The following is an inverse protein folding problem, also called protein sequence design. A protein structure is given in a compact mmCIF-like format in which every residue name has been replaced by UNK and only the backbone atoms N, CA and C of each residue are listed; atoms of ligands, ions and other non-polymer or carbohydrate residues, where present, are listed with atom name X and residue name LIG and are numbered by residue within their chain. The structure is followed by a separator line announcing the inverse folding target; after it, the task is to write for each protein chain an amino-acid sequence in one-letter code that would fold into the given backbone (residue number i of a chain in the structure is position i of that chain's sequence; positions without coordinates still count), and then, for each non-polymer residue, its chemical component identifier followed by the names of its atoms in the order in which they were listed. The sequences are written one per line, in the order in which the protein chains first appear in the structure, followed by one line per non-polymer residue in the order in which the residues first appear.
data_IF_277366195235
#
_entry.id   IF_277366195235
#
_cell.length_a   1.000
_cell.length_b   1.000
_cell.length_c   1.000
_cell.angle_alpha   90.00
_cell.angle_beta   90.00
_cell.angle_gamma   90.00
#
_symmetry.space_group_name_H-M   'P 1'
#
loop_
_entity.id
_entity.type
_entity.pdbx_description
1 polymer ?
#
# COMPACT_ATOMS: atom_id res chain seq x y z
N UNK A 1 26.04 -30.36 37.91
CA UNK A 1 25.83 -29.12 37.88
C UNK A 1 26.90 -28.25 36.91
N UNK A 2 27.86 -28.10 37.71
CA UNK A 2 29.01 -27.67 36.32
C UNK A 2 29.38 -28.67 35.70
N UNK A 3 29.51 -29.51 35.02
CA UNK A 3 29.66 -30.07 33.99
C UNK A 3 28.53 -29.85 32.76
N UNK A 4 26.98 -29.83 33.28
CA UNK A 4 26.14 -29.33 32.21
C UNK A 4 25.94 -27.79 31.62
N UNK A 5 26.85 -27.09 33.08
CA UNK A 5 26.74 -25.59 32.45
C UNK A 5 28.16 -25.58 31.54
N UNK A 6 28.96 -26.45 31.92
CA UNK A 6 30.43 -26.22 30.81
C UNK A 6 29.94 -27.06 29.34
N UNK A 7 28.75 -27.73 29.06
CA UNK A 7 28.24 -27.99 27.70
C UNK A 7 27.90 -27.14 27.90
N UNK A 8 26.81 -26.71 28.06
CA UNK A 8 25.62 -25.73 27.52
C UNK A 8 27.07 -24.45 27.09
N UNK A 9 27.60 -23.48 27.48
CA UNK A 9 28.38 -23.05 27.23
C UNK A 9 29.52 -23.42 25.77
N UNK A 10 29.87 -24.83 26.04
CA UNK A 10 30.82 -24.84 25.07
C UNK A 10 30.13 -25.36 23.66
N UNK A 11 28.72 -25.69 23.81
CA UNK A 11 27.87 -25.93 22.92
C UNK A 11 27.68 -24.12 21.83
N UNK A 12 27.37 -23.49 22.69
CA UNK A 12 27.19 -21.94 22.38
C UNK A 12 27.98 -21.40 21.66
N UNK A 13 29.37 -21.75 22.17
CA UNK A 13 30.48 -21.25 21.89
C UNK A 13 30.77 -21.75 20.25
N UNK A 14 30.57 -22.99 20.06
CA UNK A 14 30.51 -24.03 18.93
C UNK A 14 29.97 -22.90 17.87
N UNK A 15 28.79 -22.37 18.60
CA UNK A 15 27.87 -21.92 17.22
C UNK A 15 28.22 -20.71 16.64
N UNK A 16 28.52 -19.44 17.53
CA UNK A 16 29.52 -18.59 17.22
C UNK A 16 30.48 -18.71 17.13
N UNK A 17 31.48 -19.85 16.79
CA UNK A 17 32.63 -19.76 16.53
C UNK A 17 32.53 -20.38 15.07
N UNK A 18 31.32 -21.01 14.55
CA UNK A 18 30.89 -21.33 13.32
C UNK A 18 30.28 -20.24 12.32
N UNK A 19 29.13 -19.51 13.39
CA UNK A 19 29.01 -17.94 12.88
C UNK A 19 30.55 -17.62 11.96
N UNK A 20 31.09 -16.85 13.22
CA UNK A 20 32.41 -16.07 13.11
C UNK A 20 33.32 -16.42 11.90
N UNK A 21 33.30 -17.92 11.71
CA UNK A 21 34.34 -18.10 10.68
C UNK A 21 33.84 -17.91 8.88
N UNK A 22 32.63 -17.49 8.73
CA UNK A 22 31.96 -17.20 7.89
C UNK A 22 32.09 -15.47 7.46
N UNK A 23 32.65 -15.42 8.70
CA UNK A 23 33.06 -13.07 8.62
C UNK A 23 31.46 -12.36 8.66
N UNK A 24 30.47 -13.06 9.20
CA UNK A 24 28.98 -12.64 9.68
C UNK A 24 29.43 -11.26 10.57
N UNK A 25 29.25 -10.23 10.27
CA UNK A 25 29.49 -9.08 11.49
C UNK A 25 28.09 -8.54 11.78
N UNK A 26 26.79 -8.85 11.01
CA UNK A 26 25.46 -8.44 11.70
C UNK A 26 24.21 -9.60 11.52
N UNK A 27 23.73 -10.06 12.55
CA UNK A 27 23.04 -11.07 12.90
C UNK A 27 21.38 -10.81 12.97
N UNK A 28 20.75 -10.94 12.04
CA UNK A 28 19.36 -10.79 12.27
C UNK A 28 18.14 -12.07 12.87
N UNK A 29 17.61 -12.39 13.63
CA UNK A 29 17.27 -13.79 14.59
C UNK A 29 15.61 -13.35 14.31
N UNK A 30 14.93 -14.16 13.36
CA UNK A 30 13.58 -14.17 13.37
C UNK A 30 12.57 -14.47 14.66
N UNK A 31 12.03 -13.71 15.08
CA UNK A 31 11.14 -13.82 16.34
C UNK A 31 10.41 -15.44 16.32
N UNK A 32 10.91 -15.98 17.80
CA UNK A 32 10.37 -16.89 18.18
C UNK A 32 9.62 -17.17 18.96
N UNK A 33 8.36 -17.96 19.08
CA UNK A 33 7.18 -17.80 19.93
C UNK A 33 7.17 -19.35 20.59
N UNK A 34 8.10 -20.08 20.44
CA UNK A 34 7.77 -21.70 20.55
C UNK A 34 9.66 -21.73 22.09
N UNK A 35 10.35 -20.57 21.67
CA UNK A 35 11.78 -20.67 22.29
C UNK A 35 12.30 -19.63 22.44
N UNK A 36 13.06 -19.28 23.15
CA UNK A 36 13.71 -18.01 23.69
C UNK A 36 14.87 -18.24 22.38
N UNK A 37 14.46 -16.88 21.51
CA UNK A 37 15.55 -17.13 20.50
C UNK A 37 17.10 -17.01 20.44
N UNK A 38 17.36 -16.24 21.90
CA UNK A 38 18.56 -15.69 22.41
C UNK A 38 18.61 -15.80 23.57
N UNK A 39 19.54 -16.21 24.51
CA UNK A 39 20.14 -16.87 25.78
C UNK A 39 21.52 -15.48 25.77
N UNK A 40 21.33 -14.83 27.45
CA UNK A 40 22.13 -13.93 27.80
C UNK A 40 23.57 -14.11 27.58
N UNK A 41 23.64 -15.03 27.88
CA UNK A 41 25.29 -16.15 27.55
C UNK A 41 25.41 -15.75 26.51
N UNK A 42 25.07 -16.41 24.98
CA UNK A 42 25.09 -16.32 24.29
C UNK A 42 25.56 -14.74 23.35
N UNK A 43 24.47 -13.98 24.01
CA UNK A 43 24.64 -12.19 23.27
C UNK A 43 26.19 -11.56 24.28
N UNK A 44 26.07 -12.08 25.42
CA UNK A 44 27.82 -11.80 26.08
C UNK A 44 28.79 -12.34 24.85
N UNK A 45 29.11 -13.44 24.32
CA UNK A 45 29.74 -13.99 23.49
C UNK A 45 29.48 -13.46 22.12
N UNK A 46 28.38 -12.75 21.84
CA UNK A 46 28.42 -12.70 20.01
C UNK A 46 28.94 -11.08 20.37
N UNK A 47 28.88 -10.13 20.93
CA UNK A 47 29.38 -8.96 21.51
C UNK A 47 30.86 -8.84 21.65
N UNK A 48 31.34 -9.90 22.14
CA UNK A 48 32.77 -10.30 22.47
C UNK A 48 33.47 -10.64 20.75
N UNK A 49 32.43 -11.00 20.38
CA UNK A 49 32.86 -11.58 18.93
C UNK A 49 33.00 -10.20 17.97
N UNK A 50 32.29 -9.13 18.50
CA UNK A 50 32.18 -8.22 17.79
C UNK A 50 30.95 -8.39 16.76
N UNK A 51 29.95 -8.96 16.90
CA UNK A 51 28.91 -9.18 15.97
C UNK A 51 27.48 -8.48 16.71
N UNK A 52 27.11 -7.54 15.82
CA UNK A 52 25.43 -7.18 16.13
C UNK A 52 24.66 -8.16 15.85
N UNK A 53 23.54 -8.11 16.99
CA UNK A 53 21.94 -8.82 16.81
C UNK A 53 21.21 -7.76 16.86
N UNK A 54 20.20 -8.28 15.71
CA UNK A 54 18.94 -7.60 16.14
C UNK A 54 18.04 -9.16 15.99
N UNK A 55 17.44 -9.15 17.07
CA UNK A 55 16.40 -9.98 17.46
C UNK A 55 15.07 -9.68 17.22
N UNK A 56 13.79 -10.40 17.16
CA UNK A 56 12.55 -9.76 17.38
C UNK A 56 12.06 -9.85 15.79
N UNK A 57 12.99 -9.88 14.60
CA UNK A 57 12.61 -9.53 13.42
C UNK A 57 10.90 -10.49 13.29
N UNK A 58 10.31 -10.21 12.59
CA UNK A 58 9.16 -10.46 11.80
C UNK A 58 8.95 -11.29 10.99
N UNK A 59 8.19 -12.13 10.89
CA UNK A 59 8.29 -13.13 10.00
C UNK A 59 8.06 -12.56 8.45
N UNK A 60 7.25 -12.27 8.40
CA UNK A 60 6.68 -10.79 7.15
C UNK A 60 7.55 -10.13 6.59
N UNK A 61 8.46 -9.66 7.85
CA UNK A 61 9.65 -8.87 7.25
C UNK A 61 11.13 -10.00 6.16
N UNK A 62 11.33 -11.01 6.91
CA UNK A 62 11.87 -11.62 6.47
C UNK A 62 12.35 -11.43 4.65
N UNK A 63 11.08 -12.03 4.21
CA UNK A 63 11.14 -12.38 3.25
C UNK A 63 11.44 -10.51 2.14
N UNK A 64 10.99 -9.45 2.67
CA UNK A 64 11.27 -8.30 2.34
C UNK A 64 13.05 -7.96 2.44
N UNK A 65 13.35 -8.73 3.55
CA UNK A 65 14.98 -8.46 4.16
C UNK A 65 15.49 -9.08 3.22
N UNK A 66 15.31 -10.10 2.68
CA UNK A 66 16.13 -10.99 1.92
C UNK A 66 15.93 -10.89 0.29
N UNK A 67 14.53 -10.29 0.18
CA UNK A 67 14.86 -9.41 -1.13
C UNK A 67 15.65 -8.63 -1.50
N UNK A 68 15.91 -7.64 -0.36
CA UNK A 68 16.68 -6.09 0.02
C UNK A 68 18.36 -6.47 -0.43
N UNK A 69 18.60 -7.48 0.64
CA UNK A 69 19.95 -7.24 1.11
C UNK A 69 20.63 -8.46 -0.15
N UNK A 70 19.90 -9.28 -0.99
CA UNK A 70 19.94 -10.29 -1.62
C UNK A 70 20.68 -11.50 -0.83
N UNK A 71 20.02 -11.82 0.16
CA UNK A 71 20.57 -13.03 1.26
C UNK A 71 19.51 -14.14 1.20
N UNK A 72 20.16 -15.40 1.88
CA UNK A 72 19.34 -16.37 1.77
C UNK A 72 19.11 -16.52 3.48
N UNK A 73 17.59 -16.90 3.96
CA UNK A 73 17.35 -16.84 5.22
C UNK A 73 17.68 -18.43 5.57
N UNK A 74 18.52 -18.43 6.85
CA UNK A 74 18.61 -19.80 7.29
C UNK A 74 18.56 -20.45 8.75
N UNK A 75 18.01 -21.29 8.29
CA UNK A 75 17.29 -22.02 8.97
C UNK A 75 17.69 -23.03 10.50
N UNK A 76 19.15 -23.98 10.37
CA UNK A 76 20.25 -24.24 10.92
C UNK A 76 21.70 -23.70 10.59
N UNK A 77 22.26 -23.66 11.77
CA UNK A 77 23.55 -23.13 11.51
C UNK A 77 24.47 -24.21 10.95
N UNK A 78 24.28 -24.97 10.85
CA UNK A 78 25.36 -26.13 9.85
C UNK A 78 25.06 -25.63 8.20
N UNK A 79 24.34 -24.92 8.15
CA UNK A 79 23.73 -24.45 6.46
C UNK A 79 24.43 -23.08 6.21
N UNK A 80 25.38 -22.60 7.61
CA UNK A 80 25.89 -21.15 7.71
C UNK A 80 27.00 -21.19 6.56
N UNK A 81 27.14 -20.37 5.41
CA UNK A 81 28.16 -20.60 4.62
C UNK A 81 28.18 -18.89 3.60
N UNK A 82 29.27 -18.89 4.27
CA UNK A 82 29.52 -16.95 3.26
C UNK A 82 28.51 -16.94 1.80
N UNK A 83 28.67 -17.52 0.85
CA UNK A 83 27.80 -17.70 -0.27
C UNK A 83 26.40 -17.35 0.22
N UNK A 84 25.99 -17.59 1.44
CA UNK A 84 24.39 -16.73 1.81
C UNK A 84 24.46 -15.45 2.48
N UNK A 85 25.29 -14.66 2.70
CA UNK A 85 25.04 -13.54 3.45
C UNK A 85 25.11 -12.68 2.35
N UNK A 86 24.76 -11.50 2.85
CA UNK A 86 24.59 -10.08 2.10
C UNK A 86 25.62 -9.21 2.14
N UNK A 87 25.82 -7.88 1.68
CA UNK A 87 26.42 -7.29 1.50
C UNK A 87 25.65 -6.24 2.08
N UNK A 88 26.15 -5.38 2.87
CA UNK A 88 25.84 -3.97 3.35
C UNK A 88 27.62 -2.83 3.92
N UNK A 89 27.55 -1.93 3.09
CA UNK A 89 28.62 -0.68 3.40
C UNK A 89 28.25 0.00 5.44
N UNK A 90 27.22 -0.09 5.71
CA UNK A 90 26.69 0.68 6.96
C UNK A 90 26.00 0.25 7.21
N UNK A 91 25.92 -0.19 8.78
CA UNK A 91 24.92 -0.56 9.43
C UNK A 91 25.26 0.30 11.20
N UNK A 92 23.68 1.27 11.02
CA UNK A 92 23.98 2.13 12.28
C UNK A 92 22.84 2.04 13.30
N UNK A 93 22.84 2.31 14.49
CA UNK A 93 21.73 2.37 15.40
C UNK A 93 21.36 3.46 15.62
N UNK A 94 20.40 4.48 14.73
CA UNK A 94 20.35 5.93 14.89
C UNK A 94 19.12 5.74 15.90
N UNK A 95 19.20 6.83 17.16
CA UNK A 95 18.14 7.69 17.98
C UNK A 95 17.71 8.52 17.22
N UNK A 96 16.08 8.30 17.67
CA UNK A 96 14.95 9.46 17.44
C UNK A 96 14.92 9.54 18.66
N UNK A 97 14.78 11.51 18.74
CA UNK A 97 15.21 11.76 20.24
C UNK A 97 14.07 11.24 21.16
N UNK A 98 12.78 10.94 20.45
CA UNK A 98 11.70 10.50 21.86
C UNK A 98 12.05 9.19 22.51
N UNK A 99 13.23 8.57 21.92
CA UNK A 99 14.05 7.30 22.94
C UNK A 99 13.98 6.19 22.26
N UNK A 100 13.18 6.17 20.93
CA UNK A 100 12.62 5.35 19.91
C UNK A 100 14.20 5.08 18.74
N UNK A 101 14.86 4.03 18.90
CA UNK A 101 15.98 3.86 17.90
C UNK A 101 15.79 3.03 17.02
N UNK A 102 15.91 3.48 15.99
CA UNK A 102 16.27 2.19 14.66
C UNK A 102 17.50 1.79 14.01
N UNK A 103 17.16 0.81 13.60
CA UNK A 103 18.76 0.18 12.93
C UNK A 103 18.23 0.90 11.11
N UNK A 104 19.59 1.27 11.05
CA UNK A 104 19.42 1.48 9.27
C UNK A 104 20.61 1.10 8.81
N UNK A 105 20.59 0.29 7.71
CA UNK A 105 21.39 -0.43 7.02
C UNK A 105 21.28 0.21 5.20
N UNK A 106 22.25 0.61 5.40
CA UNK A 106 22.99 2.00 3.93
C UNK A 106 24.26 1.26 3.18
N UNK A 107 23.88 1.35 1.44
CA UNK A 107 24.99 0.60 0.92
C UNK A 107 25.20 -0.86 0.50
N UNK A 108 23.65 -0.68 0.29
CA UNK A 108 23.54 -2.43 -0.31
C UNK A 108 23.80 -3.24 -1.56
N UNK A 109 24.67 -3.74 -1.88
CA UNK A 109 25.36 -4.25 -3.28
C UNK A 109 24.08 -5.06 -3.68
N UNK A 110 23.80 -4.67 -4.93
CA UNK A 110 22.50 -5.30 -6.34
C UNK A 110 21.48 -5.06 -5.15
N UNK A 111 21.06 -4.13 -4.55
CA UNK A 111 19.88 -3.58 -3.82
C UNK A 111 18.20 -4.48 -4.52
N UNK A 112 17.51 -5.22 -4.26
CA UNK A 112 16.55 -5.68 -4.77
C UNK A 112 15.75 -4.57 -5.12
N UNK A 113 14.33 -4.70 -5.77
CA UNK A 113 13.43 -3.95 -6.37
C UNK A 113 12.80 -3.48 -4.93
N UNK A 114 13.23 -3.34 -3.71
CA UNK A 114 12.32 -2.45 -2.42
C UNK A 114 12.65 -1.32 -2.53
N UNK A 115 12.41 -0.65 -1.43
CA UNK A 115 12.13 0.40 -1.20
C UNK A 115 12.04 0.91 0.58
N UNK A 116 12.21 1.83 1.56
CA UNK A 116 12.11 1.53 2.45
C UNK A 116 12.01 2.95 2.95
N UNK A 117 10.71 3.82 3.48
CA UNK A 117 9.84 4.88 3.37
C UNK A 117 10.21 5.28 5.06
N UNK A 118 10.61 5.77 5.72
CA UNK A 118 10.71 6.11 7.28
C UNK A 118 9.23 7.36 7.48
N UNK A 119 8.46 6.92 7.98
CA UNK A 119 7.22 7.95 8.32
C UNK A 119 7.28 8.63 9.21
N UNK A 120 7.38 9.69 9.82
CA UNK A 120 7.88 10.54 11.10
C UNK A 120 6.40 11.12 11.74
N UNK A 121 5.61 10.74 12.77
CA UNK A 121 4.46 12.08 12.81
C UNK A 121 4.51 12.32 14.34
N UNK A 122 3.84 13.54 14.72
CA UNK A 122 3.57 13.42 16.37
C UNK A 122 2.66 12.90 17.14
N UNK A 123 1.63 12.23 16.01
CA UNK A 123 0.95 11.13 17.08
C UNK A 123 0.66 10.14 15.90
N UNK A 124 0.17 9.09 16.99
CA UNK A 124 -0.26 8.12 16.13
C UNK A 124 -1.28 7.96 15.11
N UNK A 125 -2.63 8.82 15.34
CA UNK A 125 -3.46 8.96 14.92
C UNK A 125 -2.99 9.61 13.26
N UNK A 126 -1.44 10.28 13.17
CA UNK A 126 -0.84 11.30 12.30
C UNK A 126 -0.14 10.15 11.19
N UNK A 127 0.89 9.30 12.15
CA UNK A 127 1.02 8.36 11.30
C UNK A 127 0.58 7.37 10.93
N UNK A 128 -0.70 6.99 11.51
CA UNK A 128 -1.43 6.02 10.43
C UNK A 128 -2.51 6.64 9.17
N UNK A 129 -2.68 8.14 9.40
CA UNK A 129 -3.32 8.43 8.47
C UNK A 129 -2.21 8.95 7.06
N UNK A 130 -0.52 9.04 7.66
CA UNK A 130 0.26 9.51 6.77
C UNK A 130 0.20 7.90 6.07
N UNK A 131 0.38 6.85 6.57
CA UNK A 131 0.48 5.46 5.98
C UNK A 131 -0.02 5.72 4.95
N UNK A 132 -1.39 5.30 5.67
CA UNK A 132 -2.38 5.34 4.41
C UNK A 132 -2.78 6.48 3.21
N UNK A 133 -2.16 7.58 3.19
CA UNK A 133 -2.01 8.17 2.31
C UNK A 133 -1.08 7.79 1.46
N UNK A 134 -0.05 7.67 1.54
CA UNK A 134 1.20 7.47 0.76
C UNK A 134 0.82 5.70 0.37
N UNK A 135 -0.18 4.83 0.71
CA UNK A 135 -0.55 3.75 0.23
C UNK A 135 -1.47 3.77 -1.40
N UNK A 136 -2.50 4.60 -0.43
CA UNK A 136 -2.98 5.26 -1.76
C UNK A 136 -2.65 6.10 -3.01
N UNK A 137 -1.32 6.86 -2.83
CA UNK A 137 -0.48 7.76 -3.44
C UNK A 137 0.24 6.76 -4.47
N UNK A 138 0.68 5.61 -3.87
CA UNK A 138 1.73 3.92 -4.12
C UNK A 138 0.70 3.23 -5.33
N UNK A 139 -0.53 3.00 -4.82
CA UNK A 139 -1.68 2.53 -5.61
C UNK A 139 -1.94 3.37 -6.86
N UNK A 140 -2.09 4.76 -6.99
CA UNK A 140 -2.43 5.09 -8.27
C UNK A 140 -1.20 5.23 -9.23
N UNK A 141 0.51 5.14 -8.93
CA UNK A 141 1.16 5.23 -9.39
C UNK A 141 0.97 4.03 -10.44
N UNK A 142 0.74 2.65 -9.78
CA UNK A 142 0.65 1.38 -9.64
C UNK A 142 -0.36 1.30 -10.41
N UNK A 143 -1.71 1.64 -11.02
CA UNK A 143 -2.40 1.61 -11.45
C UNK A 143 -2.00 2.02 -13.03
N UNK A 144 -1.40 3.34 -12.87
CA UNK A 144 -1.04 4.17 -14.34
C UNK A 144 0.23 2.96 -15.16
N UNK A 145 1.05 2.08 -14.41
CA UNK A 145 1.71 1.16 -14.53
C UNK A 145 1.39 0.01 -15.03
N UNK A 146 -0.28 -0.34 -14.73
CA UNK A 146 -0.89 -1.51 -15.20
C UNK A 146 -1.38 -1.19 -16.31
N UNK A 147 -2.02 -0.06 -16.38
CA UNK A 147 -2.84 0.68 -17.35
C UNK A 147 -2.01 1.80 -17.78
N UNK A 148 -1.75 2.11 -19.18
CA UNK A 148 -0.94 3.44 -19.27
C UNK A 148 -2.37 4.56 -19.74
N UNK A 149 -3.27 4.54 -19.22
CA UNK A 149 -4.69 5.52 -19.75
C UNK A 149 -5.09 6.35 -18.73
N UNK A 150 -5.05 7.30 -18.80
CA UNK A 150 -5.32 8.55 -18.09
C UNK A 150 -6.54 9.39 -18.10
N UNK A 151 -7.54 9.70 -17.25
CA UNK A 151 -8.77 10.65 -18.03
C UNK A 151 -8.67 11.92 -16.91
N UNK A 152 -9.49 12.44 -17.26
CA UNK A 152 -9.61 14.17 -16.25
C UNK A 152 -10.60 13.32 -15.51
N UNK A 153 -10.12 14.09 -14.55
CA UNK A 153 -10.91 14.16 -12.91
C UNK A 153 -12.04 14.56 -12.79
N UNK A 154 -12.46 15.08 -11.06
CA UNK A 154 -12.88 16.17 -11.16
C UNK A 154 -15.09 15.85 -11.36
N UNK A 155 -15.25 14.57 -11.43
CA UNK A 155 -16.33 14.50 -12.24
C UNK A 155 -16.95 14.86 -13.78
N UNK A 156 -15.72 14.46 -14.89
CA UNK A 156 -15.82 15.01 -15.67
C UNK A 156 -16.51 13.52 -16.44
N UNK A 157 -15.64 12.47 -15.96
CA UNK A 157 -16.03 11.30 -16.72
C UNK A 157 -17.40 10.64 -16.30
N UNK A 158 -17.83 11.32 -15.18
CA UNK A 158 -19.12 10.80 -14.36
C UNK A 158 -20.15 11.14 -15.34
N UNK A 159 -20.24 12.57 -15.63
CA UNK A 159 -20.92 13.56 -16.08
C UNK A 159 -21.26 12.83 -17.79
N UNK A 160 -20.18 12.52 -18.41
CA UNK A 160 -19.77 12.49 -19.65
C UNK A 160 -20.35 11.11 -19.55
N UNK A 161 -20.42 9.99 -18.73
CA UNK A 161 -20.78 8.70 -18.94
C UNK A 161 -22.23 8.83 -18.75
N UNK A 162 -22.81 9.63 -17.96
CA UNK A 162 -24.54 10.15 -17.74
C UNK A 162 -25.32 10.43 -18.94
N UNK A 163 -24.78 11.38 -19.59
CA UNK A 163 -25.04 11.98 -21.20
C UNK A 163 -25.17 10.60 -22.13
N UNK A 164 -24.13 9.46 -22.27
CA UNK A 164 -24.08 8.86 -22.81
C UNK A 164 -24.78 7.54 -22.69
N UNK A 165 -25.07 7.00 -21.66
CA UNK A 165 -25.63 6.36 -21.10
C UNK A 165 -27.64 7.28 -21.45
N UNK A 166 -27.63 8.42 -21.21
CA UNK A 166 -28.64 8.57 -21.37
C UNK A 166 -29.48 9.02 -22.85
N UNK A 167 -28.47 9.34 -23.58
CA UNK A 167 -28.70 8.95 -25.42
C UNK A 167 -28.44 7.47 -25.56
N UNK A 168 -28.37 6.49 -25.32
CA UNK A 168 -28.03 5.12 -25.44
C UNK A 168 -29.67 4.95 -24.71
N UNK A 169 -30.30 5.03 -23.55
CA UNK A 169 -31.66 4.62 -23.20
C UNK A 169 -32.72 5.45 -24.39
N UNK A 170 -32.30 6.11 -25.00
CA UNK A 170 -33.33 6.66 -25.79
C UNK A 170 -33.51 5.77 -26.82
N UNK A 171 -32.84 5.32 -27.47
CA UNK A 171 -32.86 4.35 -28.02
C UNK A 171 -33.49 2.95 -28.14
N UNK A 172 -33.10 2.57 -26.72
CA UNK A 172 -33.75 1.30 -26.32
C UNK A 172 -34.83 1.16 -25.74
N UNK A 173 -35.67 0.24 -26.31
CA UNK A 173 -37.25 0.21 -26.53
C UNK A 173 -37.65 -0.81 -25.10
N UNK A 174 -38.81 -0.64 -24.27
CA UNK A 174 -38.96 -1.17 -22.95
C UNK A 174 -38.76 -0.81 -21.78
N UNK A 175 -38.44 -1.61 -21.24
CA UNK A 175 -38.13 -1.82 -19.41
C UNK A 175 -36.76 -1.31 -19.39
N UNK A 176 -35.95 -1.93 -20.12
CA UNK A 176 -34.09 -1.62 -20.01
C UNK A 176 -34.23 -0.23 -20.38
N UNK A 177 -34.78 0.87 -21.38
CA UNK A 177 -34.65 2.68 -21.32
C UNK A 177 -34.67 2.84 -20.11
N UNK A 178 -35.46 2.85 -19.18
CA UNK A 178 -35.46 3.32 -17.94
C UNK A 178 -34.86 2.89 -17.09
N UNK A 179 -34.43 1.57 -16.81
CA UNK A 179 -33.05 0.74 -15.86
C UNK A 179 -32.02 1.47 -16.28
N UNK A 180 -31.55 2.26 -17.89
CA UNK A 180 -30.21 2.80 -17.99
C UNK A 180 -30.13 4.30 -17.98
N UNK A 181 -31.69 4.67 -18.05
CA UNK A 181 -31.89 5.92 -17.36
C UNK A 181 -31.08 6.52 -16.10
N UNK A 182 -32.04 5.61 -15.41
CA UNK A 182 -31.89 5.63 -14.23
C UNK A 182 -30.45 5.39 -13.84
N UNK A 183 -29.54 4.41 -13.97
CA UNK A 183 -28.34 4.13 -14.05
C UNK A 183 -27.42 5.45 -14.40
N UNK A 184 -27.52 5.87 -15.59
CA UNK A 184 -27.24 7.41 -15.87
C UNK A 184 -27.06 8.79 -15.12
N UNK A 185 -28.33 8.66 -14.35
CA UNK A 185 -28.71 9.50 -13.68
C UNK A 185 -27.72 9.50 -11.40
N UNK A 186 -27.67 7.80 -11.79
CA UNK A 186 -27.09 7.57 -10.42
C UNK A 186 -25.89 7.85 -10.03
N UNK A 187 -25.16 8.36 -11.87
CA UNK A 187 -23.75 8.76 -12.00
C UNK A 187 -23.59 10.14 -11.50
N UNK A 188 -24.15 10.64 -11.21
CA UNK A 188 -23.93 12.04 -11.08
C UNK A 188 -24.51 12.18 -9.68
N UNK A 189 -24.03 11.07 -8.91
CA UNK A 189 -24.31 11.65 -7.36
C UNK A 189 -22.78 12.06 -6.89
N UNK A 190 -22.09 11.37 -7.68
CA UNK A 190 -20.20 11.96 -7.24
C UNK A 190 -19.96 13.82 -7.58
N UNK A 191 -20.46 13.56 -8.73
CA UNK A 191 -20.34 15.48 -8.98
C UNK A 191 -21.36 16.02 -8.28
N UNK A 192 -22.47 15.89 -7.61
CA UNK A 192 -23.29 16.36 -6.66
C UNK A 192 -22.39 16.37 -5.26
N UNK A 193 -21.86 15.34 -5.23
CA UNK A 193 -21.53 15.20 -3.78
C UNK A 193 -20.08 16.07 -3.63
N UNK A 194 -19.44 16.39 -4.82
CA UNK A 194 -18.38 16.66 -4.70
C UNK A 194 -18.36 18.59 -5.07
N UNK A 195 -20.04 19.39 -5.45
CA UNK A 195 -20.36 20.44 -5.06
C UNK A 195 -20.43 20.55 -3.80
N UNK A 196 -21.30 19.78 -3.38
CA UNK A 196 -21.78 20.01 -1.72
C UNK A 196 -20.85 19.80 -0.94
N UNK A 197 -19.66 18.84 -1.15
CA UNK A 197 -18.39 19.34 -0.20
C UNK A 197 -17.74 20.42 -0.58
N UNK A 198 -17.71 21.23 -1.34
CA UNK A 198 -16.79 22.10 -1.84
C UNK A 198 -17.96 23.71 -1.30
N UNK A 199 -19.30 23.47 -0.63
CA UNK A 199 -19.96 24.32 -0.49
C UNK A 199 -20.84 25.26 -1.05
N UNK A 200 -20.77 24.63 -2.95
CA UNK A 200 -21.57 25.43 -4.29
C UNK A 200 -22.60 24.70 -3.93
N UNK A 201 -23.81 24.85 -4.90
CA UNK A 201 -25.33 24.43 -5.19
C UNK A 201 -24.84 23.46 -6.10
N UNK A 202 -25.10 22.37 -5.59
CA UNK A 202 -25.31 21.31 -6.55
C UNK A 202 -25.56 21.06 -7.96
N UNK A 203 -27.03 21.93 -7.42
CA UNK A 203 -28.14 21.52 -8.65
C UNK A 203 -27.58 22.59 -9.73
N UNK A 204 -26.86 23.57 -9.47
CA UNK A 204 -26.72 24.64 -10.60
C UNK A 204 -25.61 24.14 -11.34
N UNK A 205 -24.59 23.36 -10.46
CA UNK A 205 -22.97 23.32 -10.89
C UNK A 205 -23.41 22.56 -11.70
N UNK A 206 -24.13 20.86 -11.71
CA UNK A 206 -24.93 19.87 -12.22
C UNK A 206 -25.21 20.27 -13.47
N UNK A 207 -26.19 21.17 -13.33
CA UNK A 207 -26.87 21.29 -14.62
C UNK A 207 -26.00 22.14 -15.51
N UNK A 208 -25.22 23.07 -15.15
CA UNK A 208 -23.88 23.75 -15.88
C UNK A 208 -22.66 23.11 -16.35
N UNK A 209 -22.79 21.59 -15.68
CA UNK A 209 -21.68 20.62 -16.35
C UNK A 209 -22.20 19.94 -17.53
N UNK A 210 -23.52 19.31 -17.51
CA UNK A 210 -24.18 18.80 -18.29
C UNK A 210 -24.44 19.57 -19.78
N UNK A 211 -24.76 20.77 -19.24
CA UNK A 211 -24.54 21.78 -20.56
C UNK A 211 -23.36 21.78 -20.86
N UNK A 212 -22.30 22.28 -20.58
CA UNK A 212 -20.63 21.73 -20.88
C UNK A 212 -20.03 20.81 -22.09
N UNK A 213 -20.61 20.14 -21.24
CA UNK A 213 -19.83 18.58 -21.89
C UNK A 213 -21.40 17.85 -22.89
N UNK A 214 -22.48 18.55 -22.86
CA UNK A 214 -23.41 18.70 -23.98
C UNK A 214 -22.57 19.48 -25.59
N UNK A 215 -22.12 20.35 -24.86
CA UNK A 215 -21.23 21.11 -26.67
C UNK A 215 -20.08 20.84 -26.49
N UNK A 216 -19.70 19.16 -26.13
CA UNK A 216 -18.44 18.93 -26.68
C UNK A 216 -17.41 18.85 -25.49
N UNK A 217 -17.45 19.33 -24.59
CA UNK A 217 -16.02 19.84 -23.67
C UNK A 217 -15.95 18.65 -22.61
N UNK A 218 -15.56 17.33 -23.21
CA UNK A 218 -15.62 16.39 -22.37
C UNK A 218 -14.48 16.14 -21.25
N UNK A 219 -13.51 17.53 -21.33
CA UNK A 219 -12.96 17.87 -19.96
C UNK A 219 -12.93 18.76 -19.10
N UNK A 220 -14.69 18.97 -19.42
CA UNK A 220 -15.10 20.23 -18.44
C UNK A 220 -15.39 19.20 -17.24
N UNK A 221 -14.63 20.02 -16.01
CA UNK A 221 -15.42 19.45 -14.77
C UNK A 221 -15.43 20.30 -13.37
N UNK A 222 -15.55 19.81 -12.13
CA UNK A 222 -15.59 20.80 -10.94
C UNK A 222 -14.00 21.21 -10.30
N UNK A 223 -13.89 22.31 -10.44
CA UNK A 223 -12.27 22.48 -9.75
C UNK A 223 -13.03 23.04 -8.37
N UNK A 224 -12.26 22.64 -7.13
CA UNK A 224 -13.06 22.64 -5.94
C UNK A 224 -11.97 23.98 -5.38
N UNK A 225 -10.92 24.35 -5.98
CA UNK A 225 -10.03 25.54 -5.69
C UNK A 225 -11.02 26.70 -6.05
N UNK A 226 -11.14 26.85 -6.97
CA UNK A 226 -11.78 27.93 -7.88
C UNK A 226 -13.75 28.49 -7.61
N UNK A 227 -14.22 27.32 -7.36
CA UNK A 227 -15.53 26.95 -7.04
C UNK A 227 -15.84 27.52 -8.86
N UNK A 228 -15.31 27.04 -9.50
CA UNK A 228 -16.43 26.75 -10.78
C UNK A 228 -16.10 25.49 -11.43
N UNK A 229 -16.35 26.01 -13.13
CA UNK A 229 -16.20 24.45 -13.80
C UNK A 229 -15.29 25.16 -14.94
N UNK A 230 -14.59 24.43 -15.07
CA UNK A 230 -13.33 24.36 -15.71
C UNK A 230 -12.51 23.62 -16.73
N UNK A 231 -11.53 23.50 -17.48
CA UNK A 231 -10.97 22.75 -18.16
C UNK A 231 -10.22 21.71 -17.03
N UNK A 232 -10.60 20.47 -16.44
CA UNK A 232 -9.97 19.68 -15.30
C UNK A 232 -8.83 19.05 -15.60
N UNK A 233 -8.24 19.26 -16.79
CA UNK A 233 -7.23 18.48 -17.69
C UNK A 233 -6.14 19.90 -17.96
N UNK A 234 -6.47 20.67 -18.05
CA UNK A 234 -5.29 22.26 -18.35
C UNK A 234 -5.14 22.62 -16.28
N UNK A 235 -6.24 21.87 -15.50
CA UNK A 235 -5.37 22.25 -13.98
C UNK A 235 -4.59 21.50 -13.45
N UNK A 236 -4.34 19.87 -14.20
CA UNK A 236 -3.21 19.17 -13.38
C UNK A 236 -4.00 17.88 -13.12
N UNK A 237 -5.87 18.16 -13.21
CA UNK A 237 -6.35 16.79 -12.32
C UNK A 237 -6.73 15.98 -13.25
N UNK A 238 -5.96 14.58 -12.98
CA UNK A 238 -5.98 13.35 -13.90
C UNK A 238 -6.22 12.09 -12.59
N UNK A 239 -6.93 11.47 -13.09
CA UNK A 239 -6.80 9.76 -12.90
C UNK A 239 -6.79 8.83 -13.09
N UNK A 240 -5.97 8.19 -13.38
CA UNK A 240 -5.91 6.40 -13.99
C UNK A 240 -7.33 5.89 -13.93
N UNK A 241 -7.44 5.92 -15.25
CA UNK A 241 -8.84 5.40 -15.84
C UNK A 241 -9.26 3.72 -15.36
N UNK A 242 -8.12 2.99 -14.66
CA UNK A 242 -8.17 1.76 -13.70
C UNK A 242 -8.96 2.01 -12.86
N UNK A 243 -9.05 2.59 -12.06
CA UNK A 243 -9.81 3.40 -10.96
C UNK A 243 -11.25 3.44 -11.70
N UNK A 244 -11.32 4.48 -12.33
CA UNK A 244 -13.13 4.39 -12.74
C UNK A 244 -13.59 3.18 -13.24
N UNK A 245 -12.70 2.61 -14.10
CA UNK A 245 -13.05 1.60 -14.31
C UNK A 245 -14.12 0.30 -12.96
N UNK A 246 -12.68 -0.34 -12.64
CA UNK A 246 -13.02 -0.97 -11.61
C UNK A 246 -14.06 -0.87 -10.49
N UNK A 247 -14.36 0.88 -10.34
CA UNK A 247 -15.42 1.31 -9.24
C UNK A 247 -16.93 1.08 -9.70
N UNK A 248 -17.21 1.12 -10.84
CA UNK A 248 -18.26 1.15 -11.91
C UNK A 248 -18.29 -0.11 -12.29
N UNK A 249 -17.29 -1.17 -12.40
CA UNK A 249 -17.37 -2.93 -12.38
C UNK A 249 -17.98 -3.59 -11.71
N UNK A 250 -17.25 -3.14 -10.28
CA UNK A 250 -17.90 -3.40 -8.95
C UNK A 250 -18.99 -2.91 -8.29
N UNK A 251 -19.34 -1.90 -8.65
CA UNK A 251 -20.59 -1.16 -8.14
C UNK A 251 -21.69 -1.89 -8.54
N UNK A 252 -21.77 -2.08 -10.05
CA UNK A 252 -22.46 -2.63 -10.86
C UNK A 252 -22.68 -4.52 -10.90
N UNK A 253 -21.49 -4.84 -10.49
CA UNK A 253 -21.33 -6.23 -10.45
C UNK A 253 -22.53 -6.76 -8.86
N UNK A 254 -22.01 -5.51 -7.85
CA UNK A 254 -22.32 -5.52 -6.26
C UNK A 254 -24.14 -5.58 -6.62
N UNK A 255 -24.52 -4.48 -6.85
CA UNK A 255 -26.13 -4.28 -7.23
C UNK A 255 -26.31 -5.45 -7.90
N UNK A 256 -26.14 -6.16 -8.68
CA UNK A 256 -26.47 -6.80 -9.78
C UNK A 256 -26.89 -8.88 -9.15
N UNK A 257 -25.91 -8.66 -7.87
CA UNK A 257 -25.75 -9.34 -7.26
C UNK A 257 -26.83 -9.45 -6.26
N UNK A 258 -27.29 -7.99 -5.38
CA UNK A 258 -28.33 -7.73 -4.22
C UNK A 258 -29.60 -7.73 -4.88
N UNK A 259 -29.73 -6.93 -6.24
CA UNK A 259 -30.85 -7.16 -6.74
C UNK A 259 -31.18 -8.79 -7.32
N UNK A 260 -30.86 -9.47 -7.32
CA UNK A 260 -30.93 -11.40 -7.41
C UNK A 260 -32.06 -12.00 -6.05
N UNK A 261 -31.08 -11.47 -5.22
CA UNK A 261 -31.98 -11.98 -3.81
C UNK A 261 -33.56 -11.54 -3.60
N UNK A 262 -34.15 -12.72 -3.65
CA UNK A 262 -35.62 -12.49 -3.71
C UNK A 262 -36.36 -12.73 -2.51
N UNK A 263 -35.24 -13.40 -1.25
CA UNK A 263 -35.77 -13.93 0.03
C UNK A 263 -34.35 -14.11 0.72
N UNK A 264 -34.51 -13.76 2.32
CA UNK A 264 -32.96 -14.44 3.01
C UNK A 264 -33.33 -15.22 4.53
N UNK A 265 -33.27 -16.16 4.23
CA UNK A 265 -33.67 -16.86 5.43
C UNK A 265 -32.23 -17.58 6.08
N UNK A 266 -32.68 -16.15 7.35
CA UNK A 266 -31.39 -16.18 8.56
C UNK A 266 -31.44 -17.49 9.12
N UNK A 267 -30.14 -18.38 9.53
CA UNK A 267 -29.88 -19.58 9.97
C UNK A 267 -28.90 -19.17 11.24
N UNK A 268 -29.30 -19.91 12.16
CA UNK A 268 -28.72 -20.23 13.44
C UNK A 268 -27.63 -20.74 13.19
#
# INVERSE_FOLDING_TARGET
MDRILKEERNYILGMIKKIKATGCNVLLIQKSILRDAVTDLSLHYLAKAKILVIKDVERDEIEFITKTLNCLPISNIEHFRAEKLGYADLVEEVPLGDGGKIVKITGIKNMGRTTSVLVRGSNQLVLDEAERSLHDALCVVRCLVNKKFLIAGGGAPEIELSRQLGAWAKVLQGMEGYCVRAFAEALEVIPYTLAENAGLNPIAIVTELRNRHAQGEINAGINVRKGQITNILEENVVQPLLVSTSAISLATECVRMILKIDDIVTVR
#
